data_IF_881157995337
#
_entry.id   IF_881157995337
#
_cell.length_a   1.000
_cell.length_b   1.000
_cell.length_c   1.000
_cell.angle_alpha   90.00
_cell.angle_beta   90.00
_cell.angle_gamma   90.00
#
_symmetry.space_group_name_H-M   'P 1'
#
loop_
_entity.id
_entity.type
_entity.pdbx_description
1 polymer ?
#
# COMPACT_ATOMS: atom_id res chain seq x y z
N UNK A 1 -0.89 -6.43 28.32
CA UNK A 1 -0.16 -6.17 27.09
C UNK A 1 -0.79 -6.38 25.63
N UNK A 2 -1.39 -5.54 25.41
CA UNK A 2 -2.10 -5.63 24.12
C UNK A 2 -0.99 -5.28 22.81
N UNK A 3 -1.63 -6.35 22.46
CA UNK A 3 -0.79 -7.18 21.41
C UNK A 3 -1.50 -6.23 19.74
N UNK A 4 -0.56 -5.28 19.25
CA UNK A 4 -1.33 -4.69 18.25
C UNK A 4 -0.92 -5.42 16.73
N UNK A 5 -0.07 -6.66 17.40
CA UNK A 5 -0.08 -7.52 16.09
C UNK A 5 -0.25 -8.84 16.17
N UNK A 6 -0.88 -9.45 15.45
CA UNK A 6 -2.11 -10.62 15.32
C UNK A 6 -0.87 -12.09 14.82
N UNK A 7 -0.38 -11.84 13.69
CA UNK A 7 0.60 -12.37 13.02
C UNK A 7 1.88 -12.06 12.45
N UNK A 8 2.73 -12.38 12.14
CA UNK A 8 4.07 -12.10 11.47
C UNK A 8 5.12 -13.34 10.66
N UNK A 9 4.87 -13.18 9.59
CA UNK A 9 5.25 -14.31 8.51
C UNK A 9 6.29 -13.42 7.91
N UNK A 10 7.12 -14.82 6.90
CA UNK A 10 7.79 -14.25 5.80
C UNK A 10 7.32 -15.17 4.86
N UNK A 11 6.86 -14.79 3.86
CA UNK A 11 6.23 -14.98 2.64
C UNK A 11 7.12 -15.76 1.47
N UNK A 12 6.57 -16.50 0.83
CA UNK A 12 7.56 -17.54 -0.41
C UNK A 12 8.83 -18.42 0.31
N UNK A 13 9.21 -19.03 -0.49
CA UNK A 13 10.64 -20.23 -0.26
C UNK A 13 11.95 -19.49 0.25
N UNK A 14 12.92 -20.09 0.82
CA UNK A 14 14.02 -19.28 1.41
C UNK A 14 15.00 -19.26 0.22
N UNK A 15 15.11 -18.82 -0.83
CA UNK A 15 16.46 -18.84 -1.95
C UNK A 15 17.79 -17.71 -1.20
N UNK A 16 18.84 -18.16 -1.53
CA UNK A 16 19.92 -17.00 -1.54
C UNK A 16 20.34 -16.14 -1.93
N UNK A 17 20.36 -15.28 -1.28
CA UNK A 17 20.72 -13.92 -1.68
C UNK A 17 19.64 -13.38 -2.41
N UNK A 18 18.21 -14.07 -1.14
CA UNK A 18 17.01 -12.92 -1.66
C UNK A 18 16.34 -12.91 -0.39
N UNK A 19 15.97 -11.78 0.02
CA UNK A 19 15.60 -11.17 1.46
C UNK A 19 13.96 -11.39 1.08
N UNK A 20 13.84 -12.51 2.05
CA UNK A 20 12.04 -12.79 2.00
C UNK A 20 11.40 -11.96 2.44
N UNK A 21 10.03 -11.48 1.84
CA UNK A 21 9.06 -10.14 2.33
C UNK A 21 8.69 -10.97 3.62
N UNK A 22 7.44 -9.96 4.54
CA UNK A 22 7.31 -9.93 5.66
C UNK A 22 5.95 -9.59 5.70
N UNK A 23 4.55 -10.47 5.92
CA UNK A 23 3.14 -10.09 6.17
C UNK A 23 3.18 -9.85 7.49
N UNK A 24 2.65 -8.72 7.48
CA UNK A 24 2.10 -8.30 9.24
C UNK A 24 0.65 -8.06 9.35
N UNK A 25 -0.03 -8.86 9.70
CA UNK A 25 -1.61 -8.57 10.82
C UNK A 25 -1.31 -8.26 11.54
N UNK A 26 -2.38 -6.88 11.60
CA UNK A 26 -2.36 -6.34 12.52
C UNK A 26 -3.43 -6.55 13.27
N UNK A 27 -3.98 -6.42 14.58
CA UNK A 27 -4.77 -6.56 15.25
C UNK A 27 -6.29 -5.23 15.34
N UNK A 28 -5.52 -4.30 15.58
CA UNK A 28 -6.36 -3.28 14.67
C UNK A 28 -5.85 -2.29 13.71
N UNK A 29 -6.73 -2.06 12.97
CA UNK A 29 -6.15 -1.54 11.64
C UNK A 29 -5.72 0.01 11.62
N UNK A 30 -6.24 0.85 13.03
CA UNK A 30 -5.52 2.42 13.47
C UNK A 30 -4.31 2.09 13.48
N UNK A 31 -3.77 1.25 14.32
CA UNK A 31 -1.97 1.01 14.00
C UNK A 31 -1.72 0.61 13.02
N UNK A 32 -1.84 -0.11 11.93
CA UNK A 32 -1.19 0.07 10.63
C UNK A 32 -1.27 1.18 10.32
N UNK A 33 -2.73 1.94 10.02
CA UNK A 33 -2.60 3.45 9.15
C UNK A 33 -1.32 4.26 10.21
N UNK A 34 -1.65 3.99 11.70
CA UNK A 34 -0.35 5.12 12.03
C UNK A 34 1.04 4.65 11.35
N UNK A 35 1.63 3.60 11.22
CA UNK A 35 2.54 2.98 10.72
C UNK A 35 3.04 3.81 9.51
N UNK A 36 1.83 3.46 8.63
CA UNK A 36 1.78 3.81 7.26
C UNK A 36 2.37 5.71 7.04
N UNK A 37 1.22 6.14 8.05
CA UNK A 37 2.04 7.80 8.13
C UNK A 37 2.81 8.09 8.42
N UNK A 38 3.61 7.31 9.70
CA UNK A 38 4.94 7.61 10.07
C UNK A 38 6.15 7.21 9.60
N UNK A 39 5.98 5.86 8.67
CA UNK A 39 6.70 5.26 7.81
C UNK A 39 7.73 6.33 6.61
N UNK A 40 6.85 7.53 6.23
CA UNK A 40 7.14 8.45 5.36
C UNK A 40 8.08 9.30 5.79
N UNK A 41 8.42 9.26 6.64
CA UNK A 41 9.62 10.09 7.32
C UNK A 41 10.34 9.72 8.46
N UNK A 42 10.20 7.98 8.53
CA UNK A 42 10.54 7.31 8.67
C UNK A 42 12.77 7.34 8.71
N UNK A 43 13.52 7.69 9.93
CA UNK A 43 14.61 7.33 8.70
C UNK A 43 15.55 5.94 8.86
N UNK A 44 15.28 5.33 9.51
CA UNK A 44 15.56 3.72 9.32
C UNK A 44 14.50 3.08 8.07
N UNK A 45 13.29 3.67 7.86
CA UNK A 45 12.71 3.24 6.76
C UNK A 45 13.64 3.52 5.28
N UNK A 46 14.25 4.78 5.26
CA UNK A 46 14.98 5.31 4.03
C UNK A 46 16.47 5.06 4.27
N UNK A 47 17.10 4.55 5.36
CA UNK A 47 18.49 4.11 5.16
C UNK A 47 18.59 2.61 4.96
N UNK A 48 17.45 2.05 5.92
CA UNK A 48 17.62 0.53 5.92
C UNK A 48 17.00 -0.10 4.20
N UNK A 49 16.48 0.74 3.68
CA UNK A 49 16.00 0.83 2.26
C UNK A 49 14.36 0.03 2.38
N UNK A 50 13.93 0.03 3.69
CA UNK A 50 12.66 -0.87 4.34
C UNK A 50 10.95 -0.25 3.23
N UNK A 51 10.49 -0.94 2.38
CA UNK A 51 9.31 -0.73 1.87
C UNK A 51 8.40 -1.18 2.76
N UNK A 52 7.07 -0.46 3.16
CA UNK A 52 5.65 -1.38 3.39
C UNK A 52 5.40 -0.86 1.98
N UNK A 53 4.39 -2.11 1.79
CA UNK A 53 3.01 -2.40 0.48
C UNK A 53 1.62 -2.85 1.25
N UNK A 54 0.44 -2.50 0.77
CA UNK A 54 -0.48 -2.99 0.86
C UNK A 54 -0.43 -4.43 0.53
N UNK A 55 -0.48 -5.52 1.02
CA UNK A 55 -1.09 -6.98 0.12
C UNK A 55 -2.50 -6.83 -0.04
N UNK A 56 -2.57 -6.91 -1.68
CA UNK A 56 -3.90 -5.87 -1.97
C UNK A 56 -3.43 -7.77 -3.41
N UNK A 57 -5.50 -8.24 -3.13
CA UNK A 57 -5.68 -9.45 -4.06
C UNK A 57 -6.07 -8.68 -5.52
N UNK A 58 -5.82 -9.92 -6.64
CA UNK A 58 -5.74 -9.27 -7.62
C UNK A 58 -6.98 -8.60 -8.18
N UNK A 59 -7.91 -9.04 -7.73
CA UNK A 59 -9.59 -8.23 -7.60
C UNK A 59 -9.36 -6.88 -7.08
N UNK A 60 -8.57 -6.31 -6.11
CA UNK A 60 -7.73 -4.79 -5.44
C UNK A 60 -7.07 -4.26 -6.27
N UNK A 61 -5.72 -4.91 -7.29
CA UNK A 61 -4.69 -4.82 -7.91
C UNK A 61 -5.04 -4.20 -9.38
N UNK A 62 -6.40 -4.76 -9.57
CA UNK A 62 -6.51 -4.42 -11.48
C UNK A 62 -7.65 -3.03 -11.40
N UNK A 63 -8.67 -2.48 -10.67
CA UNK A 63 -9.17 -1.12 -10.36
C UNK A 63 -7.87 -0.16 -9.91
N UNK A 64 -6.83 -0.67 -8.85
CA UNK A 64 -5.83 -0.18 -8.94
C UNK A 64 -5.07 0.69 -9.65
N UNK A 65 -4.56 -0.25 -10.75
CA UNK A 65 -3.69 -0.51 -11.62
C UNK A 65 -4.29 0.48 -13.27
N UNK A 66 -5.81 0.86 -12.96
CA UNK A 66 -6.50 1.14 -14.07
C UNK A 66 -6.78 2.77 -13.43
N UNK A 67 -6.65 3.00 -12.32
CA UNK A 67 -6.22 4.59 -11.75
C UNK A 67 -5.26 5.15 -11.76
N UNK A 68 -4.41 4.32 -11.89
CA UNK A 68 -2.64 4.86 -11.67
C UNK A 68 -2.56 5.74 -12.51
N UNK A 69 -2.59 5.82 -13.48
CA UNK A 69 -2.35 6.75 -14.78
C UNK A 69 -2.93 8.05 -14.53
N UNK A 70 -4.61 8.05 -13.97
CA UNK A 70 -5.20 9.67 -13.52
C UNK A 70 -4.28 9.73 -12.26
N UNK A 71 -3.93 9.00 -11.82
CA UNK A 71 -3.56 9.72 -10.14
C UNK A 71 -2.25 10.27 -10.35
N UNK A 72 -1.25 9.75 -11.67
CA UNK A 72 0.44 10.25 -12.09
C UNK A 72 0.09 11.36 -12.45
N UNK A 73 -1.00 11.95 -13.36
CA UNK A 73 -1.39 12.78 -14.06
C UNK A 73 -1.47 13.88 -12.93
N UNK A 74 -2.53 13.83 -12.30
CA UNK A 74 -2.75 14.73 -10.66
C UNK A 74 -1.10 14.98 -10.01
N UNK A 75 -0.23 13.81 -9.74
CA UNK A 75 0.95 13.95 -9.17
C UNK A 75 1.52 15.35 -9.85
N UNK A 76 1.80 14.80 -11.43
CA UNK A 76 2.36 15.93 -12.17
C UNK A 76 1.66 17.27 -12.33
N UNK A 77 0.84 17.45 -11.69
CA UNK A 77 -0.05 18.69 -11.80
C UNK A 77 0.30 19.19 -10.05
N UNK A 78 0.71 18.82 -10.13
CA UNK A 78 1.35 19.32 -8.45
C UNK A 78 0.08 18.93 -7.59
N UNK A 79 -0.90 18.13 -7.83
CA UNK A 79 -2.12 17.84 -6.93
C UNK A 79 -1.98 16.35 -6.08
N UNK A 80 -2.50 16.46 -5.08
CA UNK A 80 -2.43 15.15 -3.53
C UNK A 80 -3.37 14.14 -4.60
N UNK A 81 -2.20 13.61 -4.83
CA UNK A 81 -2.66 11.85 -5.33
C UNK A 81 -2.44 10.89 -4.92
N UNK A 82 -3.23 9.76 -4.74
CA UNK A 82 -2.63 8.31 -3.57
C UNK A 82 -3.46 7.71 -3.58
N UNK A 83 -3.27 6.41 -3.05
CA UNK A 83 -4.25 5.28 -2.97
C UNK A 83 -4.25 4.84 -1.17
N UNK A 84 -5.59 4.80 -1.08
CA UNK A 84 -5.91 3.84 0.54
C UNK A 84 -6.69 2.46 0.11
N UNK A 85 -5.87 2.01 -0.03
CA UNK A 85 -6.31 0.05 -0.17
C UNK A 85 -6.28 -0.37 -1.68
N UNK A 86 -7.42 -0.56 -2.44
CA UNK A 86 -7.97 -0.48 -4.10
C UNK A 86 -8.74 0.85 -4.20
N UNK A 87 -8.75 1.81 -3.60
CA UNK A 87 -9.22 3.36 -3.88
C UNK A 87 -8.13 4.34 -4.19
N UNK A 88 -8.28 5.02 -5.59
CA UNK A 88 -7.54 5.80 -6.10
C UNK A 88 -8.55 7.29 -5.28
N UNK A 89 -7.45 8.50 -4.93
CA UNK A 89 -7.89 9.90 -4.33
C UNK A 89 -7.09 10.76 -4.79
N UNK A 90 -8.02 11.92 -5.11
CA UNK A 90 -7.03 12.93 -5.40
C UNK A 90 -7.64 14.34 -4.97
N UNK A 91 -7.80 15.26 -4.54
CA UNK A 91 -7.86 15.92 -3.99
C UNK A 91 -8.44 15.74 -2.69
N UNK A 92 -8.35 14.54 -1.87
CA UNK A 92 -9.27 14.00 -0.79
C UNK A 92 -10.78 13.21 -1.56
N UNK A 93 -10.92 13.51 -2.99
CA UNK A 93 -12.24 12.75 -3.39
C UNK A 93 -11.68 11.55 -3.99
N UNK A 94 -12.44 10.14 -3.45
CA UNK A 94 -12.64 9.10 -4.38
C UNK A 94 -12.50 9.44 -5.70
N UNK A 95 -11.70 8.94 -6.74
CA UNK A 95 -12.03 8.21 -8.32
C UNK A 95 -12.37 7.24 -8.09
N UNK A 96 -13.50 6.77 -9.36
CA UNK A 96 -13.41 5.79 -9.52
C UNK A 96 -12.84 5.25 -10.84
N UNK A 97 -12.49 3.87 -10.63
CA UNK A 97 -11.96 3.22 -12.12
C UNK A 97 -12.97 3.12 -13.24
N UNK A 98 -12.85 3.20 -14.48
CA UNK A 98 -14.00 3.36 -15.20
C UNK A 98 -14.05 1.47 -15.33
N UNK A 99 -15.37 0.96 -14.81
CA UNK A 99 -15.77 0.03 -15.18
C UNK A 99 -16.38 -0.50 -16.77
N UNK A 100 -15.35 0.15 -17.57
CA UNK A 100 -16.65 0.21 -19.11
C UNK A 100 -15.23 -1.16 -19.69
N UNK A 101 -14.95 -2.07 -19.28
CA UNK A 101 -13.77 -2.53 -19.92
C UNK A 101 -13.34 -4.01 -19.26
N UNK A 102 -14.40 -4.76 -18.85
CA UNK A 102 -15.07 -6.35 -19.05
C UNK A 102 -16.19 -6.47 -19.35
N UNK A 103 -16.19 -6.54 -20.22
CA UNK A 103 -17.28 -7.24 -21.38
C UNK A 103 -16.35 -8.21 -22.24
#
# INVERSE_FOLDING_TARGET
MNEEVDVVHRVGLKVDNRIRQIIILFVRRVVRDVIWRRRKTSPVCKEEGIRFSEDLTPEDWKPRQAMLPKIEKARKERKVGGFRGPFGFIEGRCIMGDISAVV
#
